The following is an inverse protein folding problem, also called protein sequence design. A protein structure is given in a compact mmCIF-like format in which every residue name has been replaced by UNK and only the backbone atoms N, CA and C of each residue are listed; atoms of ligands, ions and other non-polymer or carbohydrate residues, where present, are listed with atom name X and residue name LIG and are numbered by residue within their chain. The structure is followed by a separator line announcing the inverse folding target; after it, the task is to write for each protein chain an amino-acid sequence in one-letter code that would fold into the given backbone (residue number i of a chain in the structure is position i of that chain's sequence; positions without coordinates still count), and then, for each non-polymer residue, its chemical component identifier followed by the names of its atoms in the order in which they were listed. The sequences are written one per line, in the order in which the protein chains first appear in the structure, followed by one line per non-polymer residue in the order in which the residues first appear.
data_IF_749126428420
#
_entry.id   IF_749126428420
#
_cell.length_a   1.000
_cell.length_b   1.000
_cell.length_c   1.000
_cell.angle_alpha   90.00
_cell.angle_beta   90.00
_cell.angle_gamma   90.00
#
_symmetry.space_group_name_H-M   'P 1'
#
loop_
_entity.id
_entity.type
_entity.pdbx_description
1 polymer ?
#
# COMPACT_ATOMS: atom_id res chain seq x y z
N UNK A 1 -8.84 5.04 8.21
CA UNK A 1 -10.00 5.74 6.93
C UNK A 1 -10.93 5.13 6.37
N UNK A 2 -12.13 5.38 5.40
CA UNK A 2 -12.55 4.55 5.16
C UNK A 2 -13.18 5.26 3.71
N UNK A 3 -13.38 4.54 2.87
CA UNK A 3 -13.70 5.02 1.44
C UNK A 3 -13.11 6.59 1.22
N UNK A 4 -11.51 6.36 1.43
CA UNK A 4 -11.42 7.55 1.09
C UNK A 4 -10.49 7.70 -0.44
N UNK A 5 -10.18 8.48 -1.50
CA UNK A 5 -9.19 8.91 -2.40
C UNK A 5 -8.27 9.62 -1.60
N UNK A 6 -6.79 9.38 -2.12
CA UNK A 6 -6.08 10.16 -0.95
C UNK A 6 -5.09 10.38 -2.55
N UNK A 7 -4.21 11.25 -2.82
CA UNK A 7 -3.54 12.04 -3.54
C UNK A 7 -2.05 12.46 -3.13
N UNK A 8 -1.09 12.00 -3.05
CA UNK A 8 0.23 12.52 -2.66
C UNK A 8 1.11 11.92 -3.40
N UNK A 9 2.32 12.70 -3.08
CA UNK A 9 3.84 11.83 -3.54
C UNK A 9 4.19 11.33 -2.41
N UNK A 10 4.37 11.44 -1.38
CA UNK A 10 4.75 10.99 0.02
C UNK A 10 3.42 10.67 1.21
N UNK A 11 2.52 10.18 0.63
CA UNK A 11 1.44 9.85 1.44
C UNK A 11 1.83 9.10 2.69
N UNK A 12 1.48 9.33 3.60
CA UNK A 12 1.00 8.18 4.86
C UNK A 12 2.66 7.79 5.65
N UNK A 13 3.52 8.15 5.39
CA UNK A 13 4.91 7.62 5.64
C UNK A 13 5.05 8.25 7.73
N UNK A 14 5.95 7.52 8.24
CA UNK A 14 6.13 7.60 9.72
C UNK A 14 4.89 7.37 10.54
N UNK A 15 3.77 6.44 10.02
CA UNK A 15 2.26 6.57 10.87
C UNK A 15 2.15 5.10 11.50
N UNK A 16 2.26 4.74 12.76
CA UNK A 16 1.75 3.48 13.32
C UNK A 16 0.45 3.33 13.10
N UNK A 17 0.13 1.75 13.44
CA UNK A 17 -1.11 1.27 13.40
C UNK A 17 -2.36 2.20 12.22
N UNK A 18 -1.57 2.45 11.28
CA UNK A 18 -2.61 2.88 9.72
C UNK A 18 -3.52 1.71 9.38
N UNK A 19 -4.61 2.44 9.32
CA UNK A 19 -6.09 1.24 8.63
C UNK A 19 -6.56 2.09 8.00
N UNK A 20 -6.26 1.40 6.77
CA UNK A 20 -7.55 1.64 5.47
C UNK A 20 -8.16 1.06 5.03
N UNK A 21 -9.15 1.58 5.04
CA UNK A 21 -10.41 0.46 4.23
C UNK A 21 -11.26 1.49 2.70
N UNK A 22 -10.90 0.43 2.02
CA UNK A 22 -11.45 0.50 0.84
C UNK A 22 -11.20 2.05 0.19
N UNK A 23 -10.02 2.04 0.03
CA UNK A 23 -9.07 3.40 -0.27
C UNK A 23 -8.38 3.32 -1.60
N UNK A 24 -8.94 4.51 -1.90
CA UNK A 24 -7.72 4.65 -3.42
C UNK A 24 -6.32 5.70 -3.23
N UNK A 25 -5.58 5.14 -3.67
CA UNK A 25 -4.26 6.23 -3.68
C UNK A 25 -4.24 6.98 -5.50
N UNK A 26 -3.91 8.11 -5.73
CA UNK A 26 -4.01 8.09 -6.73
C UNK A 26 -2.59 8.98 -6.92
N UNK A 27 -1.94 8.61 -7.90
CA UNK A 27 -0.54 9.46 -8.11
C UNK A 27 0.52 9.35 -7.16
N UNK A 28 0.44 8.27 -6.18
CA UNK A 28 1.40 7.86 -5.31
C UNK A 28 2.48 7.23 -5.18
N UNK A 29 3.61 7.75 -5.18
CA UNK A 29 4.81 6.97 -5.63
C UNK A 29 5.80 6.83 -4.50
N UNK A 30 5.63 6.89 -2.94
CA UNK A 30 6.27 6.89 -2.01
C UNK A 30 5.58 6.49 -0.75
N UNK A 31 4.75 5.65 -0.81
CA UNK A 31 3.38 4.95 0.14
C UNK A 31 3.97 4.94 0.98
N UNK A 32 3.36 4.98 2.57
CA UNK A 32 3.99 3.76 3.36
C UNK A 32 5.42 3.96 4.36
N UNK A 33 6.28 4.68 3.91
CA UNK A 33 7.76 4.69 4.37
C UNK A 33 8.08 4.42 5.95
N UNK A 34 8.48 3.57 6.11
CA UNK A 34 8.34 3.54 8.02
C UNK A 34 6.92 3.15 8.50
N UNK A 35 5.86 2.91 7.82
CA UNK A 35 5.25 2.99 8.29
C UNK A 35 3.73 1.68 8.66
N UNK A 36 3.38 1.20 10.22
CA UNK A 36 2.75 0.13 9.92
C UNK A 36 1.29 0.08 9.36
N UNK A 37 1.09 -0.71 8.40
CA UNK A 37 0.26 -0.46 7.51
C UNK A 37 -0.96 -2.10 7.01
N UNK A 38 -2.02 -1.50 7.63
CA UNK A 38 -3.51 -2.57 7.17
C UNK A 38 -4.05 -1.49 6.58
N UNK A 39 -3.71 -1.99 5.02
CA UNK A 39 -4.45 -1.08 3.82
C UNK A 39 -5.32 -2.25 2.95
N UNK A 40 -6.06 -1.71 2.43
CA UNK A 40 -7.25 -2.17 1.15
C UNK A 40 -7.34 -1.19 0.36
N UNK A 41 -6.82 -0.93 -0.20
CA UNK A 41 -6.46 -0.47 -1.69
C UNK A 41 -7.26 -0.74 -2.73
N UNK A 42 -8.07 0.04 -3.27
CA UNK A 42 -8.56 -0.47 -4.43
C UNK A 42 -8.12 0.19 -5.83
N UNK A 43 -8.07 -0.52 -7.22
CA UNK A 43 -7.27 -0.15 -8.01
C UNK A 43 -5.74 -0.05 -7.62
N UNK A 44 -5.09 0.30 -8.64
CA UNK A 44 -3.31 0.70 -8.51
C UNK A 44 -2.43 1.57 -7.30
N UNK A 45 -1.11 0.73 -7.15
CA UNK A 45 -0.91 1.93 -5.90
C UNK A 45 0.44 2.13 -6.74
N UNK A 46 0.93 3.19 -7.65
CA UNK A 46 2.04 3.74 -8.16
C UNK A 46 3.57 3.16 -7.44
N UNK A 47 3.94 3.59 -6.03
CA UNK A 47 4.95 2.54 -5.15
C UNK A 47 4.90 3.17 -3.98
N UNK A 48 5.16 1.59 -3.57
CA UNK A 48 5.41 1.72 -1.96
C UNK A 48 6.78 1.64 -1.49
N UNK A 49 7.30 2.51 -0.61
CA UNK A 49 8.59 2.01 0.06
C UNK A 49 8.48 2.14 1.56
N UNK A 50 9.70 0.81 2.01
CA UNK A 50 10.20 0.76 3.20
C UNK A 50 9.08 0.72 4.25
N UNK A 51 8.01 -0.18 4.22
CA UNK A 51 6.60 -0.54 5.09
C UNK A 51 7.68 -1.16 6.14
N UNK A 52 7.32 -0.61 7.27
CA UNK A 52 7.94 -1.31 8.66
C UNK A 52 7.24 -2.63 8.76
N UNK A 53 5.72 -2.67 8.57
CA UNK A 53 5.07 -4.00 8.90
C UNK A 53 3.67 -3.89 8.45
N UNK A 54 3.10 -5.24 8.40
CA UNK A 54 1.74 -5.32 8.10
C UNK A 54 0.73 -5.55 6.72
N UNK A 55 0.19 -5.17 6.58
CA UNK A 55 -0.86 -6.09 5.49
C UNK A 55 -1.29 -4.88 4.18
N UNK A 56 -0.97 -4.87 3.18
CA UNK A 56 -1.30 -4.29 2.06
C UNK A 56 -1.87 -5.13 0.68
N UNK A 57 -3.38 -4.92 0.72
CA UNK A 57 -4.02 -5.34 -0.27
C UNK A 57 -4.52 -4.49 -1.54
N UNK A 58 -4.10 -4.58 -2.51
CA UNK A 58 -4.21 -3.79 -3.50
C UNK A 58 -4.63 -4.69 -5.11
N UNK A 59 -5.20 -3.73 -6.23
CA UNK A 59 -5.04 -4.88 -7.64
C UNK A 59 -3.85 -4.65 -8.02
N UNK A 60 -2.96 -3.75 -8.16
CA UNK A 60 -1.49 -4.01 -8.50
C UNK A 60 -0.85 -2.49 -7.86
N UNK A 61 0.45 -3.20 -8.12
CA UNK A 61 1.66 -2.12 -7.19
C UNK A 61 2.77 -2.20 -8.26
N UNK A 62 2.74 -0.81 -8.97
CA UNK A 62 3.70 -0.44 -10.09
C UNK A 62 5.29 -1.52 -9.84
N UNK A 63 5.89 -0.43 -8.15
CA UNK A 63 7.08 -0.56 -7.61
C UNK A 63 7.16 -0.72 -6.20
N UNK A 64 7.86 -1.10 -5.76
CA UNK A 64 8.13 -1.95 -4.47
C UNK A 64 9.19 -1.80 -4.09
N UNK A 65 9.74 -1.06 -3.11
CA UNK A 65 11.12 -0.24 -3.04
C UNK A 65 11.09 -0.48 -1.55
N UNK A 66 12.01 -1.62 -1.27
CA UNK A 66 12.12 -2.60 0.12
C UNK A 66 13.85 -2.59 0.16
N UNK A 67 14.90 -1.75 1.21
CA UNK A 67 15.80 -1.67 1.86
C UNK A 67 15.66 -2.78 2.60
N UNK A 68 16.81 -3.78 3.09
CA UNK A 68 16.88 -4.58 3.75
C UNK A 68 17.91 -3.97 4.79
N UNK A 69 18.18 -3.56 4.48
CA UNK A 69 18.76 -2.44 6.25
C UNK A 69 17.92 -1.47 6.38
N UNK A 70 17.16 -1.43 6.26
CA UNK A 70 16.11 -0.49 6.96
C UNK A 70 15.14 -0.80 7.61
N UNK A 71 13.89 -1.65 7.11
CA UNK A 71 12.98 -2.92 7.04
C UNK A 71 13.20 -4.22 6.87
N UNK A 72 12.51 -4.83 7.71
CA UNK A 72 12.34 -6.37 7.89
C UNK A 72 11.19 -6.88 6.90
N UNK A 73 11.25 -7.08 5.26
CA UNK A 73 10.31 -7.42 4.15
C UNK A 73 9.69 -8.75 5.04
N UNK A 74 10.05 -9.44 5.74
CA UNK A 74 9.44 -10.80 6.21
C UNK A 74 7.99 -10.26 7.62
N UNK A 75 8.06 -9.03 7.47
CA UNK A 75 7.43 -8.07 8.71
C UNK A 75 5.68 -7.59 7.58
N UNK A 76 6.09 -7.48 6.54
CA UNK A 76 5.16 -6.68 5.54
C UNK A 76 4.36 -7.72 4.32
N UNK A 77 3.10 -8.02 4.47
CA UNK A 77 2.76 -9.04 3.75
C UNK A 77 1.90 -8.18 2.62
N UNK A 78 2.04 -8.36 1.31
CA UNK A 78 1.39 -7.54 0.36
C UNK A 78 0.60 -8.72 -0.46
N UNK A 79 -0.80 -8.74 -0.56
CA UNK A 79 -1.83 -9.41 -1.21
C UNK A 79 -2.77 -8.56 -2.68
N UNK A 80 -2.19 -9.13 -3.72
CA UNK A 80 -2.99 -8.77 -4.88
C UNK A 80 -4.64 -9.31 -4.80
N UNK A 81 -5.29 -8.53 -5.39
CA UNK A 81 -6.71 -9.14 -5.45
C UNK A 81 -6.92 -9.65 -6.89
N UNK A 82 -7.49 -10.67 -6.97
CA UNK A 82 -7.76 -11.31 -8.08
C UNK A 82 -9.07 -10.30 -8.40
N UNK A 83 -8.60 -9.92 -9.70
CA UNK A 83 -9.59 -9.58 -10.71
C UNK A 83 -10.43 -10.59 -11.85
N UNK A 84 -11.48 -11.29 -11.16
CA UNK A 84 -12.15 -12.51 -11.93
C UNK A 84 -12.47 -11.08 -13.20
N UNK A 85 -12.33 -11.59 -14.14
CA UNK A 85 -12.41 -11.60 -15.60
C UNK A 85 -13.82 -12.05 -15.37
N UNK A 86 -14.98 -10.71 -15.25
CA UNK A 86 -16.11 -11.54 -15.93
C UNK A 86 -16.28 -11.69 -17.61
N UNK A 87 -16.45 -13.21 -17.68
CA UNK A 87 -16.90 -13.53 -19.09
C UNK A 87 -17.66 -12.16 -19.67
N UNK A 88 -17.12 -12.33 -20.79
CA UNK A 88 -18.45 -11.57 -21.23
C UNK A 88 -18.58 -12.23 -22.89
#
# INVERSE_FOLDING_TARGET
MINCTIESLQGMCYIDHLVMKNCKLLNTTLAFEYSTVDAEITGKIDSVMNPSSGVIRADSINELIVEKDKVDPLKTKIIYRRKLKEAV
#
